data_IF_510934226956
#
_entry.id   IF_510934226956
#
_cell.length_a   1.000
_cell.length_b   1.000
_cell.length_c   1.000
_cell.angle_alpha   90.00
_cell.angle_beta   90.00
_cell.angle_gamma   90.00
#
_symmetry.space_group_name_H-M   'P 1'
#
loop_
_entity.id
_entity.type
_entity.pdbx_description
1 polymer ?
#
# COMPACT_ATOMS: atom_id res chain seq x y z
N UNK A 1 4.56 -8.29 11.02
CA UNK A 1 3.29 -7.39 10.98
C UNK A 1 3.19 -5.55 10.92
N UNK A 2 3.00 -5.09 10.64
CA UNK A 2 2.65 -3.52 10.61
C UNK A 2 2.08 -3.80 12.00
N UNK A 3 2.82 -2.55 12.88
CA UNK A 3 2.52 -2.29 14.43
C UNK A 3 2.96 -2.96 15.66
N UNK A 4 4.11 -3.71 14.93
CA UNK A 4 5.29 -4.28 15.72
C UNK A 4 5.70 -3.66 16.58
N UNK A 5 6.41 -3.53 17.67
CA UNK A 5 7.70 -2.95 17.84
C UNK A 5 8.28 -4.04 18.50
N UNK A 6 10.10 -4.11 17.34
CA UNK A 6 10.97 -5.05 17.73
C UNK A 6 12.12 -4.22 18.39
N UNK A 7 12.63 -5.21 19.42
CA UNK A 7 14.23 -4.52 19.70
C UNK A 7 15.28 -5.53 19.37
N UNK A 8 16.35 -5.53 19.07
CA UNK A 8 17.58 -6.28 18.99
C UNK A 8 19.17 -5.38 18.52
N UNK A 9 19.44 -6.21 18.22
CA UNK A 9 21.69 -5.32 17.91
C UNK A 9 20.99 -5.53 16.24
N UNK A 10 20.81 -3.99 15.92
CA UNK A 10 21.57 -4.25 14.22
C UNK A 10 22.29 -3.51 13.76
N UNK A 11 23.25 -3.70 12.74
CA UNK A 11 24.34 -3.27 12.45
C UNK A 11 23.25 -2.04 11.52
N UNK A 12 23.76 -0.56 11.36
CA UNK A 12 23.50 0.21 10.76
C UNK A 12 24.33 0.14 9.46
N UNK A 13 24.14 0.18 8.14
CA UNK A 13 25.01 0.60 7.44
C UNK A 13 24.25 1.39 6.65
N UNK A 14 25.33 2.30 5.86
CA UNK A 14 24.75 3.30 5.23
C UNK A 14 24.28 2.86 3.53
N UNK A 15 23.18 3.84 3.11
CA UNK A 15 22.44 3.87 1.94
C UNK A 15 23.51 4.10 1.04
N UNK A 16 24.90 3.63 1.12
CA UNK A 16 25.35 3.75 0.08
C UNK A 16 24.74 2.54 -0.92
N UNK A 17 24.23 2.69 -1.83
CA UNK A 17 23.48 2.35 -2.62
C UNK A 17 23.53 1.87 -4.04
N UNK A 18 23.83 1.22 -4.80
CA UNK A 18 24.05 1.19 -6.16
C UNK A 18 23.61 2.12 -7.21
N UNK A 19 24.71 2.94 -7.34
CA UNK A 19 25.05 3.69 -8.21
C UNK A 19 24.79 3.10 -9.89
N UNK A 20 24.20 2.60 -10.38
CA UNK A 20 23.82 1.99 -11.64
C UNK A 20 23.36 3.65 -12.34
N UNK A 21 24.55 3.87 -13.23
CA UNK A 21 24.23 4.52 -14.42
C UNK A 21 22.67 4.28 -15.01
N UNK A 22 21.95 5.17 -15.06
CA UNK A 22 20.72 5.11 -15.79
C UNK A 22 19.41 4.37 -14.99
N UNK A 23 19.95 4.25 -13.73
CA UNK A 23 18.88 3.44 -12.83
C UNK A 23 18.13 4.52 -11.77
N UNK A 24 16.97 4.17 -11.20
CA UNK A 24 16.34 4.93 -10.56
C UNK A 24 17.00 5.04 -9.15
N UNK A 25 17.57 6.34 -8.69
CA UNK A 25 18.46 6.89 -7.40
C UNK A 25 17.29 6.41 -6.42
N UNK A 26 17.59 5.32 -5.97
CA UNK A 26 16.94 5.15 -4.69
C UNK A 26 17.33 5.85 -3.21
N UNK A 27 18.53 6.20 -3.73
CA UNK A 27 19.27 6.91 -2.46
C UNK A 27 18.50 8.44 -2.34
N UNK A 28 18.39 9.04 -3.28
CA UNK A 28 17.44 10.11 -3.20
C UNK A 28 15.92 9.98 -2.81
N UNK A 29 15.32 8.90 -2.89
CA UNK A 29 13.71 8.81 -2.72
C UNK A 29 14.00 8.70 -1.29
N UNK A 30 14.80 7.72 -0.86
CA UNK A 30 15.22 7.34 1.18
C UNK A 30 15.30 8.39 1.22
N UNK A 31 16.25 9.16 0.90
CA UNK A 31 16.37 10.39 1.54
C UNK A 31 15.39 11.74 2.16
N UNK A 32 14.92 11.67 0.71
CA UNK A 32 13.26 12.15 0.63
C UNK A 32 12.32 11.81 2.25
N UNK A 33 12.49 10.53 2.68
CA UNK A 33 11.59 10.10 3.94
C UNK A 33 12.41 10.07 4.55
N UNK A 34 13.50 10.57 4.69
CA UNK A 34 13.82 10.89 5.82
C UNK A 34 14.58 9.49 6.26
N UNK A 35 15.11 8.73 5.55
CA UNK A 35 15.87 7.43 6.16
C UNK A 35 17.32 7.54 6.01
N UNK A 36 18.08 7.52 7.27
CA UNK A 36 19.21 7.64 6.94
C UNK A 36 20.01 6.68 7.09
N UNK A 37 19.77 5.25 7.23
CA UNK A 37 20.39 4.22 6.78
C UNK A 37 19.40 2.18 6.47
N UNK A 38 20.17 1.61 6.84
CA UNK A 38 19.76 0.06 6.68
C UNK A 38 20.12 -0.80 7.85
N UNK A 39 19.14 -0.75 8.88
CA UNK A 39 19.56 -1.99 9.94
C UNK A 39 19.69 -3.46 9.41
N UNK A 40 20.61 -3.44 9.76
CA UNK A 40 20.70 -5.28 9.35
C UNK A 40 20.79 -5.75 10.70
N UNK A 41 19.97 -6.92 11.06
CA UNK A 41 20.38 -8.31 11.88
C UNK A 41 21.73 -8.72 12.35
N UNK A 42 22.06 -8.77 13.25
CA UNK A 42 23.89 -8.75 13.91
C UNK A 42 23.94 -10.27 13.79
N UNK A 43 22.79 -10.91 13.86
CA UNK A 43 22.74 -12.37 14.54
C UNK A 43 21.29 -12.47 13.62
N UNK A 44 21.05 -14.02 13.17
CA UNK A 44 19.62 -14.30 12.77
C UNK A 44 19.32 -14.44 14.35
N UNK A 45 17.70 -14.00 14.27
CA UNK A 45 17.05 -14.25 15.65
C UNK A 45 17.11 -13.54 17.04
N UNK A 46 17.69 -12.26 16.79
CA UNK A 46 18.06 -11.47 17.76
C UNK A 46 17.15 -10.31 17.97
N UNK A 47 16.08 -10.40 17.04
CA UNK A 47 14.88 -9.94 16.77
C UNK A 47 13.66 -10.35 17.94
N UNK A 48 13.77 -9.59 19.32
CA UNK A 48 12.55 -9.81 20.42
C UNK A 48 11.46 -8.83 20.02
N UNK A 49 10.40 -9.20 20.15
CA UNK A 49 8.51 -8.52 20.27
C UNK A 49 8.64 -8.13 21.25
N UNK A 50 8.77 -6.52 21.22
CA UNK A 50 8.62 -6.03 22.75
C UNK A 50 6.45 -5.23 22.56
N UNK A 51 6.24 -5.16 21.75
CA UNK A 51 5.14 -4.64 21.87
C UNK A 51 3.90 -5.86 20.69
N UNK A 52 3.23 -6.24 21.07
CA UNK A 52 2.40 -6.58 19.95
C UNK A 52 1.28 -5.41 19.09
N UNK A 53 1.32 -5.54 17.96
CA UNK A 53 0.04 -4.64 17.01
C UNK A 53 -1.13 -4.44 17.43
N UNK A 54 -1.35 -3.27 17.67
CA UNK A 54 -2.87 -2.63 18.27
C UNK A 54 -3.61 -3.71 17.13
N UNK A 55 -4.99 -3.47 17.88
CA UNK A 55 -6.40 -4.53 17.22
C UNK A 55 -6.52 -3.95 15.84
N UNK A 56 -6.41 -2.57 15.39
CA UNK A 56 -6.42 -2.22 14.09
C UNK A 56 -5.40 -2.69 13.19
N UNK A 57 -4.23 -3.06 13.70
CA UNK A 57 -3.02 -3.61 12.55
C UNK A 57 -3.14 -4.91 12.32
N UNK A 58 -3.37 -5.45 13.61
CA UNK A 58 -3.82 -7.31 13.49
C UNK A 58 -4.95 -7.33 12.83
N UNK A 59 -6.44 -6.46 12.39
CA UNK A 59 -6.98 -7.06 11.72
C UNK A 59 -7.08 -6.91 10.56
N UNK A 60 -6.09 -5.66 9.92
CA UNK A 60 -5.42 -5.15 8.46
C UNK A 60 -4.96 -6.04 7.87
N UNK A 61 -4.06 -6.79 9.20
CA UNK A 61 -2.74 -7.60 8.30
C UNK A 61 -3.40 -8.86 8.19
N UNK A 62 -4.66 -9.60 9.16
CA UNK A 62 -5.16 -10.58 8.66
C UNK A 62 -5.96 -10.88 7.57
N UNK A 63 -6.86 -9.26 7.50
CA UNK A 63 -7.42 -9.25 5.70
C UNK A 63 -6.48 -9.75 4.74
N UNK A 64 -5.13 -8.39 4.89
CA UNK A 64 -4.35 -8.59 4.17
C UNK A 64 -3.53 -9.84 3.32
N UNK A 65 -3.36 -10.44 4.76
CA UNK A 65 -2.73 -11.95 5.21
C UNK A 65 -3.82 -13.11 3.90
N UNK A 66 -5.08 -12.99 4.10
CA UNK A 66 -6.05 -13.85 3.87
C UNK A 66 -6.25 -13.70 1.71
N UNK A 67 -5.82 -12.35 1.79
CA UNK A 67 -6.32 -11.83 0.83
C UNK A 67 -5.28 -12.37 -0.42
N UNK A 68 -3.73 -12.24 0.25
CA UNK A 68 -2.66 -12.85 -0.97
C UNK A 68 -2.63 -14.15 -0.56
N UNK A 69 -3.07 -14.94 0.71
CA UNK A 69 -3.16 -15.94 0.40
C UNK A 69 -3.98 -16.77 -0.72
N UNK A 70 -5.27 -16.79 -0.88
CA UNK A 70 -5.83 -16.22 -2.28
C UNK A 70 -5.70 -16.58 -2.98
N UNK A 71 -4.92 -15.36 -3.21
CA UNK A 71 -4.62 -14.47 -4.56
C UNK A 71 -2.91 -15.57 -5.04
N UNK A 72 -2.58 -16.22 -3.96
CA UNK A 72 -1.36 -17.54 -4.02
C UNK A 72 -2.02 -18.75 -4.62
N UNK A 73 -3.16 -19.02 -4.34
CA UNK A 73 -3.63 -20.32 -4.60
C UNK A 73 -4.24 -20.26 -6.12
N UNK A 74 -4.84 -19.10 -6.71
CA UNK A 74 -5.40 -18.73 -7.90
C UNK A 74 -3.70 -18.29 -8.93
N UNK A 75 -2.88 -17.42 -8.31
CA UNK A 75 -2.33 -16.57 -9.75
C UNK A 75 -0.89 -17.00 -9.56
N UNK A 76 -0.05 -17.89 -8.12
CA UNK A 76 0.82 -18.17 -7.93
C UNK A 76 1.71 -17.29 -6.68
N UNK A 77 2.79 -17.54 -6.33
CA UNK A 77 3.22 -16.76 -5.10
C UNK A 77 3.90 -15.19 -5.97
N UNK A 78 4.55 -15.04 -6.72
CA UNK A 78 4.83 -13.36 -7.25
C UNK A 78 4.02 -12.79 -7.61
N UNK A 79 2.88 -13.70 -8.79
CA UNK A 79 2.02 -12.45 -9.23
C UNK A 79 0.99 -12.16 -7.92
N UNK A 80 0.84 -13.14 -7.03
CA UNK A 80 -0.35 -12.57 -5.95
C UNK A 80 0.51 -12.06 -5.34
N UNK A 81 1.88 -11.40 -5.06
CA UNK A 81 2.15 -10.10 -4.43
C UNK A 81 2.10 -9.18 -5.12
N UNK A 82 2.74 -9.10 -6.56
CA UNK A 82 2.28 -7.98 -7.70
C UNK A 82 0.54 -7.55 -7.00
N UNK A 83 0.06 -8.04 -7.46
CA UNK A 83 -1.46 -8.10 -7.40
C UNK A 83 -2.01 -7.11 -5.98
N UNK A 84 -1.29 -7.78 -4.94
CA UNK A 84 -1.71 -7.47 -3.53
C UNK A 84 -0.93 -5.79 -3.46
N UNK A 85 0.09 -5.56 -3.96
CA UNK A 85 0.87 -4.40 -4.28
C UNK A 85 -0.04 -3.32 -4.80
N UNK A 86 -0.43 -4.21 -5.94
CA UNK A 86 -1.60 -2.98 -6.73
C UNK A 86 -2.66 -2.68 -6.09
N UNK A 87 -3.13 -3.08 -5.34
CA UNK A 87 -4.42 -3.21 -4.39
C UNK A 87 -4.26 -2.51 -3.26
N UNK A 88 -2.78 -2.87 -2.31
CA UNK A 88 -3.11 -2.04 -0.90
C UNK A 88 -1.68 -1.64 -0.54
N UNK A 89 -0.90 -1.50 -1.54
CA UNK A 89 0.45 -1.17 -1.38
C UNK A 89 0.90 -1.80 -0.48
N UNK A 90 2.44 -1.62 -0.78
CA UNK A 90 3.26 -2.14 -0.12
C UNK A 90 4.25 -3.46 -0.24
N UNK A 91 4.34 -4.55 0.61
CA UNK A 91 4.98 -6.03 -0.06
C UNK A 91 6.40 -5.66 -1.02
N UNK A 92 6.42 -4.52 -1.18
CA UNK A 92 7.77 -4.17 -2.00
C UNK A 92 9.05 -5.18 -1.42
N UNK A 93 9.49 -5.59 -0.46
CA UNK A 93 10.34 -6.56 0.01
C UNK A 93 9.86 -8.05 -0.01
N UNK A 94 8.97 -8.42 -0.72
CA UNK A 94 8.50 -9.51 -0.96
C UNK A 94 8.74 -10.08 -2.39
N UNK A 95 8.61 -8.35 -3.19
CA UNK A 95 8.78 -8.70 -4.42
C UNK A 95 9.87 -9.36 -5.30
N UNK A 96 10.07 -9.93 -5.98
CA UNK A 96 11.32 -10.26 -6.63
C UNK A 96 12.11 -8.80 -7.39
N UNK A 97 13.48 -8.85 -7.05
CA UNK A 97 14.16 -7.52 -7.41
C UNK A 97 14.21 -7.11 -9.16
N UNK A 98 14.01 -8.31 -9.91
CA UNK A 98 13.58 -7.75 -11.36
C UNK A 98 12.31 -7.62 -12.04
N UNK A 99 11.48 -7.71 -10.94
CA UNK A 99 10.03 -7.29 -11.10
C UNK A 99 10.20 -6.04 -10.63
N UNK A 100 10.59 -5.38 -9.74
CA UNK A 100 11.14 -3.90 -9.19
C UNK A 100 11.54 -2.94 -10.37
N UNK A 101 12.89 -3.55 -10.77
CA UNK A 101 13.39 -3.11 -11.77
C UNK A 101 12.65 -2.99 -12.79
N UNK A 102 11.99 -3.95 -13.31
CA UNK A 102 10.99 -3.36 -14.26
C UNK A 102 10.35 -2.70 -14.55
N UNK A 103 9.12 -2.48 -13.00
CA UNK A 103 8.47 -1.21 -13.01
C UNK A 103 9.42 0.04 -12.71
N UNK A 104 10.64 0.14 -11.99
CA UNK A 104 11.60 1.51 -12.16
C UNK A 104 11.85 1.53 -13.45
N UNK A 105 12.31 0.60 -14.40
CA UNK A 105 12.97 1.15 -15.68
C UNK A 105 12.05 1.77 -16.92
N UNK A 106 10.05 1.11 -16.53
CA UNK A 106 9.32 1.81 -17.38
C UNK A 106 8.90 3.28 -16.42
N UNK A 107 9.24 3.49 -15.39
CA UNK A 107 8.40 4.67 -14.48
C UNK A 107 7.17 4.43 -13.62
N UNK A 108 6.95 3.47 -14.07
CA UNK A 108 5.57 2.36 -13.03
C UNK A 108 5.53 2.28 -12.22
N UNK A 109 6.58 2.61 -11.37
CA UNK A 109 6.82 2.19 -9.91
C UNK A 109 6.24 2.77 -8.61
N UNK A 110 5.60 4.16 -9.60
CA UNK A 110 4.83 4.51 -8.62
C UNK A 110 2.77 3.95 -8.44
N UNK A 111 2.98 3.22 -9.37
CA UNK A 111 1.95 2.37 -9.67
C UNK A 111 1.44 1.05 -8.62
N UNK A 112 2.84 0.36 -8.27
CA UNK A 112 2.78 -0.14 -7.16
C UNK A 112 2.77 0.10 -5.78
N UNK A 113 2.48 1.68 -5.32
CA UNK A 113 1.64 2.15 -4.67
C UNK A 113 0.61 2.43 -4.97
N UNK A 114 -0.51 2.78 -3.69
CA UNK A 114 -1.96 3.13 -3.43
C UNK A 114 -1.71 4.49 -4.19
N UNK A 115 -2.59 4.80 -5.27
CA UNK A 115 -2.41 6.43 -5.54
C UNK A 115 -3.95 6.58 -5.93
N UNK A 116 -4.36 7.75 -5.79
CA UNK A 116 -5.66 8.59 -6.31
C UNK A 116 -6.20 7.60 -7.29
N UNK A 117 -5.81 7.46 -8.15
CA UNK A 117 -6.67 6.45 -9.42
C UNK A 117 -7.49 5.56 -8.37
N UNK A 118 -6.68 4.84 -7.58
CA UNK A 118 -7.76 3.83 -7.04
C UNK A 118 -8.97 4.28 -6.52
N UNK A 119 -9.30 5.74 -5.80
CA UNK A 119 -9.93 5.71 -4.90
C UNK A 119 -10.85 6.46 -6.06
N UNK A 120 -10.64 7.17 -7.10
CA UNK A 120 -11.13 7.81 -8.47
C UNK A 120 -12.15 6.61 -8.93
N UNK A 121 -11.10 5.04 -9.10
CA UNK A 121 -11.97 3.91 -9.26
C UNK A 121 -12.88 3.15 -8.87
N UNK A 122 -12.62 3.50 -7.57
CA UNK A 122 -13.55 2.91 -6.56
C UNK A 122 -15.45 3.91 -6.46
N UNK A 123 -15.43 5.45 -6.83
CA UNK A 123 -16.15 6.26 -7.03
C UNK A 123 -16.11 6.17 -7.52
N UNK A 124 -16.06 6.08 -9.06
CA UNK A 124 -16.74 5.61 -10.41
C UNK A 124 -16.90 4.42 -10.75
N UNK A 125 -17.07 3.30 -10.24
CA UNK A 125 -17.89 2.17 -10.23
C UNK A 125 -19.46 2.35 -9.04
N UNK A 126 -19.25 2.64 -8.14
CA UNK A 126 -19.92 3.03 -6.84
C UNK A 126 -21.04 3.61 -7.63
N UNK A 127 -20.33 4.86 -8.12
CA UNK A 127 -21.23 5.55 -8.43
C UNK A 127 -22.01 5.41 -9.98
N UNK A 128 -21.25 4.32 -10.64
CA UNK A 128 -22.11 4.37 -12.05
C UNK A 128 -23.17 2.70 -12.10
N UNK A 129 -23.04 2.05 -10.98
CA UNK A 129 -24.00 0.81 -10.77
C UNK A 129 -24.92 1.13 -9.72
N UNK A 130 -24.69 2.38 -8.84
CA UNK A 130 -25.61 2.91 -8.03
C UNK A 130 -26.83 3.93 -8.72
N UNK A 131 -26.24 4.16 -10.01
CA UNK A 131 -27.04 5.13 -11.22
C UNK A 131 -27.55 4.43 -11.82
N UNK A 132 -27.48 2.57 -12.16
CA UNK A 132 -27.96 2.03 -12.59
C UNK A 132 -28.56 0.84 -12.30
N UNK A 133 -28.93 1.19 -10.88
CA UNK A 133 -30.05 0.74 -10.04
C UNK A 133 -31.20 1.47 -9.34
N UNK A 134 -30.67 3.16 -10.10
CA UNK A 134 -31.69 4.03 -9.77
C UNK A 134 -31.42 4.12 -8.36
N UNK A 135 -30.32 3.86 -7.48
CA UNK A 135 -30.65 4.54 -6.19
C UNK A 135 -30.49 5.95 -5.60
N UNK A 136 -30.96 5.84 -4.61
CA UNK A 136 -31.17 7.46 -4.12
C UNK A 136 -29.94 8.09 -4.30
N UNK A 137 -28.96 9.20 -4.42
CA UNK A 137 -28.43 10.10 -4.47
C UNK A 137 -27.61 9.89 -3.11
N UNK A 138 -28.98 10.11 -2.02
CA UNK A 138 -28.19 10.48 -0.68
C UNK A 138 -27.27 8.82 -0.06
N UNK A 139 -28.06 8.21 -0.82
CA UNK A 139 -27.53 6.78 -0.12
C UNK A 139 -26.48 6.33 -0.86
N UNK A 140 -26.51 6.75 -1.99
CA UNK A 140 -25.08 6.22 -3.23
C UNK A 140 -24.13 7.57 -2.88
N UNK A 141 -24.14 8.38 -1.99
CA UNK A 141 -23.19 8.98 -1.36
C UNK A 141 -22.24 8.69 0.11
N UNK A 142 -23.60 7.73 1.20
CA UNK A 142 -23.30 7.32 2.10
C UNK A 142 -22.22 6.15 1.62
N UNK A 143 -22.84 5.22 0.77
CA UNK A 143 -22.29 3.79 0.40
C UNK A 143 -20.93 4.55 0.27
N UNK A 144 -20.91 5.37 -1.36
CA UNK A 144 -19.44 5.56 -1.27
C UNK A 144 -17.86 5.95 -0.33
N UNK A 145 -18.85 6.69 0.47
CA UNK A 145 -18.29 7.16 1.92
C UNK A 145 -17.64 5.96 2.47
N UNK A 146 -18.33 5.32 3.18
CA UNK A 146 -18.20 3.95 3.66
C UNK A 146 -17.12 3.09 3.13
N UNK A 147 -17.15 2.86 1.84
CA UNK A 147 -16.42 2.32 0.66
C UNK A 147 -15.16 2.96 0.84
N UNK A 148 -14.96 3.98 0.46
CA UNK A 148 -13.82 5.02 0.56
C UNK A 148 -13.01 5.12 1.72
N UNK A 149 -13.50 4.82 2.74
CA UNK A 149 -13.18 4.79 4.17
C UNK A 149 -12.39 3.65 4.69
N UNK A 150 -13.42 2.27 4.06
CA UNK A 150 -12.86 1.09 4.59
C UNK A 150 -11.47 0.58 3.53
N UNK A 151 -11.77 1.21 2.81
CA UNK A 151 -10.71 1.11 1.40
C UNK A 151 -9.15 1.90 2.18
N UNK A 152 -9.61 3.10 1.96
CA UNK A 152 -8.39 4.09 2.91
C UNK A 152 -8.06 3.30 4.71
N UNK A 153 -8.46 2.26 4.84
CA UNK A 153 -8.18 1.64 6.21
C UNK A 153 -7.25 0.56 5.92
N UNK A 154 -8.08 -0.54 4.55
CA UNK A 154 -6.95 -1.38 4.35
C UNK A 154 -5.67 -0.75 3.88
N UNK A 155 -5.60 0.47 3.04
CA UNK A 155 -3.98 1.31 2.79
C UNK A 155 -3.75 1.55 3.47
N UNK A 156 -3.40 1.35 4.70
CA UNK A 156 -3.23 2.25 6.02
C UNK A 156 -3.28 3.37 6.05
N UNK A 157 -4.34 4.49 5.19
CA UNK A 157 -4.40 5.99 5.48
C UNK A 157 -3.03 6.03 4.69
N UNK A 158 -2.85 5.93 4.10
CA UNK A 158 -1.30 6.53 3.19
C UNK A 158 -1.92 7.99 2.64
N UNK A 159 -0.85 9.11 3.05
CA UNK A 159 -1.37 10.47 2.71
C UNK A 159 -1.95 10.50 1.51
N UNK A 160 -1.13 9.89 -0.21
CA UNK A 160 -2.20 10.12 -1.12
C UNK A 160 -3.79 9.70 -1.07
N UNK A 161 -3.20 8.71 -0.47
CA UNK A 161 -5.22 8.03 -0.28
C UNK A 161 -6.15 9.02 0.35
N UNK A 162 -5.56 9.16 1.63
CA UNK A 162 -6.44 10.40 2.30
C UNK A 162 -7.07 11.39 1.43
N UNK A 163 -5.79 12.43 0.69
CA UNK A 163 -6.08 13.39 0.05
C UNK A 163 -6.74 13.01 -1.42
N UNK A 164 -6.81 12.07 -1.94
CA UNK A 164 -7.93 11.55 -3.18
C UNK A 164 -9.06 11.36 -2.84
N UNK A 165 -9.39 10.53 -1.28
CA UNK A 165 -10.76 10.05 -0.44
C UNK A 165 -11.51 11.86 -0.23
N UNK A 166 -11.23 12.84 -0.07
CA UNK A 166 -11.50 13.58 0.52
C UNK A 166 -11.59 14.64 -0.79
N UNK A 167 -10.56 14.68 -1.91
CA UNK A 167 -11.37 15.29 -2.85
C UNK A 167 -12.40 15.06 -3.52
N UNK A 168 -12.55 13.16 -3.89
CA UNK A 168 -13.31 12.19 -4.29
C UNK A 168 -14.35 12.35 -3.62
N UNK A 169 -14.80 12.95 -2.27
CA UNK A 169 -15.69 12.47 -2.21
C UNK A 169 -16.62 14.22 -2.24
N UNK A 170 -15.70 14.78 -1.87
CA UNK A 170 -15.87 16.72 -1.87
C UNK A 170 -16.70 16.50 -2.93
N UNK A 171 -16.02 16.09 -4.46
CA UNK A 171 -16.00 16.05 -5.91
C UNK A 171 -18.24 15.72 -5.91
N UNK A 172 -17.76 14.41 -5.23
CA UNK A 172 -19.13 13.22 -5.59
C UNK A 172 -20.24 14.49 -4.80
N UNK A 173 -20.01 14.77 -3.78
CA UNK A 173 -21.27 15.72 -3.48
C UNK A 173 -21.61 16.79 -3.76
N UNK A 174 -20.91 17.67 -4.33
CA UNK A 174 -20.46 18.51 -5.43
C UNK A 174 -21.47 18.90 -6.32
N UNK A 175 -21.25 17.72 -6.82
CA UNK A 175 -22.31 17.50 -8.25
C UNK A 175 -23.13 16.29 -8.03
N UNK A 176 -23.93 16.56 -6.63
CA UNK A 176 -25.38 16.01 -6.25
C UNK A 176 -26.46 16.90 -6.29
#
# INVERSE_FOLDING_TARGET
PQGTTVQGDVRMKDLTLFKNDGLYDFYHYYRQQAVVGRGEEKKKGNLTVCAEAGVYDRTINLIHANITSFFKEILGGDRAYILTSLLFGGNYDRLPPAVLQSFAATGLIHILSVSGAHITLVLAVVTSVGKLFSVRNKTLYLLAGILVFFYSALSSFTVPVLRSACMGLIGTYALA
#
